data_IF_301828268683
#
_entry.id   IF_301828268683
#
_cell.length_a   1.000
_cell.length_b   1.000
_cell.length_c   1.000
_cell.angle_alpha   90.00
_cell.angle_beta   90.00
_cell.angle_gamma   90.00
#
_symmetry.space_group_name_H-M   'P 1'
#
loop_
_entity.id
_entity.type
_entity.pdbx_description
1 polymer ?
#
# COMPACT_ATOMS: atom_id res chain seq x y z
N UNK A 1 16.48 13.04 14.29
CA UNK A 1 15.09 13.95 14.08
C UNK A 1 14.54 12.84 12.98
N UNK A 2 13.46 12.45 13.52
CA UNK A 2 12.50 11.73 12.95
C UNK A 2 12.26 12.87 11.52
N UNK A 3 11.79 12.08 10.22
CA UNK A 3 11.59 12.94 9.03
C UNK A 3 9.90 12.95 9.27
N UNK A 4 9.92 14.41 8.70
CA UNK A 4 8.09 14.45 8.80
C UNK A 4 8.19 14.02 7.57
N UNK A 5 7.28 12.52 7.71
CA UNK A 5 6.56 12.34 5.87
C UNK A 5 5.38 12.36 5.94
N UNK A 6 5.43 13.67 5.14
CA UNK A 6 3.85 14.14 4.74
C UNK A 6 3.19 13.14 3.54
N UNK A 7 2.28 12.85 3.61
CA UNK A 7 1.78 11.76 2.20
C UNK A 7 0.35 13.24 1.67
N UNK A 8 1.17 13.35 0.53
CA UNK A 8 -0.07 14.33 0.07
C UNK A 8 -1.21 13.64 -1.01
N UNK A 9 -2.47 14.25 -0.23
CA UNK A 9 -3.39 13.61 -1.59
C UNK A 9 -3.53 13.17 -2.76
N UNK A 10 -2.70 14.32 -3.75
CA UNK A 10 -2.59 14.83 -4.82
C UNK A 10 -1.25 13.16 -5.34
N UNK A 11 -0.84 13.18 -4.69
CA UNK A 11 0.14 12.21 -4.41
C UNK A 11 -0.21 10.99 -4.89
N UNK A 12 -0.83 10.34 -3.44
CA UNK A 12 -1.67 9.40 -4.10
C UNK A 12 -2.80 9.03 -5.47
N UNK A 13 -3.29 10.29 -5.75
CA UNK A 13 -4.43 9.75 -6.91
C UNK A 13 -3.38 9.68 -8.38
N UNK A 14 -2.30 10.51 -7.70
CA UNK A 14 -0.96 10.07 -9.46
C UNK A 14 -0.42 9.11 -9.29
N UNK A 15 0.09 8.57 -8.03
CA UNK A 15 0.09 7.16 -8.25
C UNK A 15 -0.94 5.79 -8.81
N UNK A 16 -1.93 6.31 -8.60
CA UNK A 16 -3.01 5.43 -9.39
C UNK A 16 -3.66 5.80 -10.41
N UNK A 17 -2.97 6.96 -11.17
CA UNK A 17 -3.32 7.08 -12.24
C UNK A 17 -4.21 7.68 -12.45
N UNK A 18 -5.34 8.21 -11.63
CA UNK A 18 -6.37 8.47 -11.83
C UNK A 18 -7.19 7.36 -12.29
N UNK A 19 -7.20 6.20 -11.50
CA UNK A 19 -8.16 4.89 -11.95
C UNK A 19 -8.86 4.86 -10.40
N UNK A 20 -10.08 5.74 -10.69
CA UNK A 20 -11.27 6.28 -9.69
C UNK A 20 -12.09 4.88 -9.27
N UNK A 21 -11.71 3.55 -10.52
CA UNK A 21 -12.38 2.25 -10.50
C UNK A 21 -11.67 1.62 -9.30
N UNK A 22 -10.27 1.69 -9.43
CA UNK A 22 -9.44 1.15 -8.23
C UNK A 22 -9.83 1.93 -6.92
N UNK A 23 -9.85 3.07 -6.98
CA UNK A 23 -10.09 3.86 -5.48
C UNK A 23 -10.83 3.51 -5.58
N UNK A 24 -12.50 3.22 -5.95
CA UNK A 24 -13.46 2.43 -5.82
C UNK A 24 -13.69 1.02 -4.65
N UNK A 25 -12.87 0.59 -5.52
CA UNK A 25 -12.62 -0.78 -4.95
C UNK A 25 -11.97 -0.92 -3.56
N UNK A 26 -10.76 -0.46 -3.64
CA UNK A 26 -10.38 0.28 -2.18
C UNK A 26 -11.31 0.59 -0.94
N UNK A 27 -12.56 1.44 -1.12
CA UNK A 27 -13.07 1.80 -0.66
C UNK A 27 -14.45 1.30 -0.05
N UNK A 28 -15.06 0.10 -1.39
CA UNK A 28 -15.73 -0.59 -1.15
C UNK A 28 -15.21 -1.96 0.20
N UNK A 29 -13.82 -2.32 -0.34
CA UNK A 29 -13.43 -3.06 0.59
C UNK A 29 -13.27 -3.16 2.26
N UNK A 30 -12.49 -1.95 2.06
CA UNK A 30 -12.90 -1.31 3.24
C UNK A 30 -13.85 -1.10 3.88
N UNK A 31 -15.27 -0.90 3.40
CA UNK A 31 -16.45 -0.65 4.37
C UNK A 31 -16.70 -1.72 4.37
N UNK A 32 -17.02 -2.47 3.67
CA UNK A 32 -16.67 -4.00 3.64
C UNK A 32 -16.43 -5.11 4.47
N UNK A 33 -15.50 -4.48 5.77
CA UNK A 33 -14.69 -4.98 5.90
C UNK A 33 -13.72 -6.13 6.34
N UNK A 34 -13.60 -5.99 4.39
CA UNK A 34 -12.59 -6.79 4.22
C UNK A 34 -10.98 -7.06 4.67
N UNK A 35 -10.74 -5.38 4.75
CA UNK A 35 -9.62 -4.95 5.37
C UNK A 35 -9.80 -5.45 6.97
N UNK A 36 -9.25 -5.98 7.04
CA UNK A 36 -9.11 -6.75 8.83
C UNK A 36 -8.01 -5.45 9.72
N UNK A 37 -6.76 -5.67 9.17
CA UNK A 37 -5.86 -4.50 10.00
C UNK A 37 -4.82 -4.01 9.24
N UNK A 38 -4.57 -2.43 9.49
CA UNK A 38 -3.94 -2.04 8.39
C UNK A 38 -2.37 -1.34 9.53
N UNK A 39 -1.36 -1.75 8.79
CA UNK A 39 -0.10 -1.16 9.50
C UNK A 39 0.81 -0.37 9.09
N UNK A 40 1.53 1.03 9.00
CA UNK A 40 2.45 1.26 8.25
C UNK A 40 3.53 1.40 9.03
N UNK A 41 4.98 1.06 8.45
CA UNK A 41 6.08 0.88 9.04
C UNK A 41 7.22 1.58 8.40
N UNK A 42 6.89 2.43 8.78
CA UNK A 42 8.04 3.97 9.00
C UNK A 42 9.49 3.93 8.27
N UNK A 43 10.04 2.77 9.22
CA UNK A 43 11.79 2.70 9.28
C UNK A 43 11.98 2.23 8.04
N UNK A 44 11.15 0.75 7.83
CA UNK A 44 11.01 -0.19 6.32
C UNK A 44 10.33 0.46 5.27
N UNK A 45 9.48 1.20 5.28
CA UNK A 45 8.59 2.36 4.38
C UNK A 45 7.89 1.14 3.70
N UNK A 46 7.13 -0.11 4.73
CA UNK A 46 6.30 -1.32 4.17
C UNK A 46 4.88 -0.84 4.74
N UNK A 47 3.99 -0.86 3.93
CA UNK A 47 2.31 -1.69 4.41
C UNK A 47 2.44 -2.68 4.55
N UNK A 48 1.65 -3.44 6.05
CA UNK A 48 1.26 -4.37 6.50
C UNK A 48 -0.12 -4.13 6.82
N UNK A 49 -1.13 -5.44 5.76
CA UNK A 49 -2.18 -5.65 6.10
C UNK A 49 -2.90 -7.07 6.33
N UNK A 50 -3.89 -7.16 7.15
CA UNK A 50 -5.00 -8.08 7.19
C UNK A 50 -5.60 -7.93 5.65
N UNK A 51 -6.31 -9.08 4.86
CA UNK A 51 -7.01 -8.78 3.75
C UNK A 51 -7.92 -10.01 3.75
N UNK A 52 -9.36 -9.78 3.58
CA UNK A 52 -10.19 -11.05 3.05
C UNK A 52 -10.43 -11.17 1.81
N UNK A 53 -9.90 -12.18 0.93
CA UNK A 53 -9.40 -12.48 -0.64
C UNK A 53 -11.46 -12.63 -0.63
N UNK A 54 -12.40 -11.88 -1.51
CA UNK A 54 -13.73 -12.04 -1.45
C UNK A 54 -13.75 -13.57 -2.03
N UNK A 55 -14.81 -14.09 -1.54
CA UNK A 55 -15.11 -15.68 -2.04
C UNK A 55 -14.66 -16.83 -1.12
N UNK A 56 -13.47 -16.73 -0.07
CA UNK A 56 -13.47 -17.71 0.85
C UNK A 56 -12.98 -17.51 1.78
N UNK A 57 -13.66 -16.08 2.86
CA UNK A 57 -13.18 -16.14 3.92
C UNK A 57 -11.97 -16.17 4.69
N UNK A 58 -11.11 -16.14 4.24
CA UNK A 58 -9.98 -16.71 4.01
C UNK A 58 -9.28 -15.05 4.25
N UNK A 59 -8.61 -15.03 5.13
CA UNK A 59 -7.72 -14.50 5.92
C UNK A 59 -6.57 -14.21 4.97
N UNK A 60 -5.19 -12.95 4.74
CA UNK A 60 -4.17 -12.99 3.90
C UNK A 60 -3.18 -11.70 4.73
N UNK A 61 -2.49 -12.38 5.45
CA UNK A 61 -1.31 -11.00 5.35
C UNK A 61 -0.81 -10.78 4.55
N UNK A 62 -0.87 -9.72 3.81
CA UNK A 62 -0.29 -8.46 2.52
C UNK A 62 0.82 -7.64 2.97
N UNK A 63 1.81 -7.39 2.55
CA UNK A 63 2.69 -6.61 2.51
C UNK A 63 3.28 -5.97 1.56
N UNK A 64 2.77 -4.67 1.22
CA UNK A 64 3.53 -3.75 0.43
C UNK A 64 5.00 -2.91 0.43
N UNK A 65 5.71 -3.25 0.51
CA UNK A 65 6.83 -2.44 0.04
C UNK A 65 8.05 -2.11 -0.87
N UNK A 66 8.80 -1.25 -0.84
CA UNK A 66 9.43 -0.34 -2.08
C UNK A 66 10.17 -1.17 -2.36
N UNK A 67 10.35 -1.71 -3.45
CA UNK A 67 11.41 -2.74 -4.21
C UNK A 67 12.54 -1.39 -4.61
N UNK A 68 13.43 -1.42 -3.63
CA UNK A 68 14.75 -0.66 -4.50
C UNK A 68 15.41 -1.42 -5.24
N UNK A 69 15.01 -1.76 -6.62
CA UNK A 69 16.09 -1.93 -7.33
C UNK A 69 17.36 -1.36 -7.26
N UNK A 70 18.26 -2.00 -6.71
CA UNK A 70 19.58 -1.85 -6.78
C UNK A 70 20.35 -1.87 -8.32
N UNK A 71 20.37 -0.81 -9.17
CA UNK A 71 20.96 -0.99 -10.01
C UNK A 71 22.53 -0.73 -9.87
N UNK A 72 23.57 -1.49 -9.89
CA UNK A 72 24.85 -1.52 -9.35
C UNK A 72 25.35 -0.80 -10.54
N UNK A 73 25.81 0.47 -10.77
CA UNK A 73 26.41 1.01 -11.60
C UNK A 73 27.84 0.53 -11.40
N UNK A 74 28.49 -0.56 -11.88
CA UNK A 74 30.06 -0.45 -12.17
C UNK A 74 30.55 0.98 -12.67
N UNK A 75 31.24 1.42 -12.17
CA UNK A 75 31.83 2.94 -12.64
C UNK A 75 33.05 1.96 -13.06
N UNK A 76 33.43 2.47 -14.74
CA UNK A 76 34.35 1.36 -15.34
C UNK A 76 35.50 1.21 -15.10
#
# INVERSE_FOLDING_TARGET
>A
MASKHVLKVSSINGFLDNDNRTIKKGENALESNHVKKMQFDSNLMIIRGEILASMKNKSYNVEIGMIILSTYYTEN
#
